data_IF_720750657672
#
_entry.id   IF_720750657672
#
_cell.length_a   1.000
_cell.length_b   1.000
_cell.length_c   1.000
_cell.angle_alpha   90.00
_cell.angle_beta   90.00
_cell.angle_gamma   90.00
#
_symmetry.space_group_name_H-M   'P 1'
#
loop_
_entity.id
_entity.type
_entity.pdbx_description
1 polymer ?
#
# COMPACT_ATOMS: atom_id res chain seq x y z
N UNK A 1 22.04 0.63 -0.42
CA UNK A 1 22.71 -0.26 -1.23
C UNK A 1 22.58 -0.38 -3.08
N UNK A 2 22.90 -0.25 -3.38
CA UNK A 2 22.31 -0.18 -5.02
C UNK A 2 22.98 -1.23 -5.59
N UNK A 3 21.70 -1.89 -6.18
CA UNK A 3 21.92 -3.38 -7.23
C UNK A 3 21.79 -2.63 -8.62
N UNK A 4 23.56 -2.47 -9.19
CA UNK A 4 23.90 -2.31 -10.46
C UNK A 4 23.54 -3.86 -11.37
N UNK A 5 22.87 -3.76 -11.94
CA UNK A 5 22.42 -4.61 -12.99
C UNK A 5 23.44 -4.33 -14.23
N UNK A 6 25.00 -5.40 -13.97
CA UNK A 6 25.84 -5.52 -15.07
C UNK A 6 25.52 -6.03 -16.32
N UNK A 7 25.87 -6.47 -17.51
CA UNK A 7 25.81 -6.66 -18.41
C UNK A 7 26.38 -7.95 -18.54
N UNK A 8 25.52 -9.56 -18.33
CA UNK A 8 26.12 -10.67 -18.63
C UNK A 8 26.50 -11.29 -20.27
N UNK A 9 27.95 -10.57 -20.50
CA UNK A 9 28.59 -11.36 -21.48
C UNK A 9 29.21 -12.15 -20.67
N UNK A 10 29.29 -13.43 -21.95
CA UNK A 10 30.30 -14.26 -22.45
C UNK A 10 30.60 -15.61 -20.86
N UNK A 11 30.01 -16.71 -20.73
CA UNK A 11 30.76 -18.03 -21.37
C UNK A 11 29.79 -19.12 -21.18
N UNK A 12 30.37 -19.91 -22.17
CA UNK A 12 29.70 -21.08 -22.87
C UNK A 12 29.01 -22.28 -22.11
N UNK A 13 28.74 -22.50 -21.16
CA UNK A 13 28.17 -23.88 -20.54
C UNK A 13 26.32 -24.05 -20.07
N UNK A 14 25.88 -25.00 -20.92
CA UNK A 14 24.96 -25.41 -20.55
C UNK A 14 23.46 -25.26 -20.62
N UNK A 15 22.99 -25.22 -21.99
CA UNK A 15 21.40 -24.78 -21.95
C UNK A 15 20.66 -25.34 -21.34
N UNK A 16 19.66 -24.66 -20.65
CA UNK A 16 18.51 -25.37 -20.02
C UNK A 16 16.88 -24.87 -20.99
N UNK A 17 16.68 -25.88 -21.01
CA UNK A 17 15.82 -26.08 -22.60
C UNK A 17 14.14 -25.17 -21.87
N UNK A 18 14.26 -24.82 -20.58
CA UNK A 18 13.01 -24.40 -20.24
C UNK A 18 13.15 -22.95 -20.15
N UNK A 19 13.74 -22.44 -21.02
CA UNK A 19 13.81 -20.32 -20.82
C UNK A 19 12.52 -19.66 -21.67
N UNK A 20 11.96 -21.02 -22.65
CA UNK A 20 10.54 -20.46 -23.15
C UNK A 20 9.29 -20.11 -22.17
N UNK A 21 9.13 -21.15 -21.15
CA UNK A 21 8.00 -20.75 -19.95
C UNK A 21 8.66 -20.02 -18.96
N UNK A 22 9.74 -19.60 -18.42
CA UNK A 22 10.36 -18.87 -17.41
C UNK A 22 10.13 -17.47 -18.37
N UNK A 23 10.38 -17.20 -19.62
CA UNK A 23 10.23 -16.21 -19.89
C UNK A 23 8.75 -15.53 -20.50
N UNK A 24 8.10 -16.42 -20.55
CA UNK A 24 6.60 -16.19 -20.73
C UNK A 24 5.75 -16.11 -19.16
N UNK A 25 6.39 -17.11 -18.33
CA UNK A 25 6.14 -16.67 -16.71
C UNK A 25 6.38 -14.70 -16.07
N UNK A 26 7.81 -14.87 -16.64
CA UNK A 26 8.03 -13.40 -16.01
C UNK A 26 7.80 -12.11 -16.60
N UNK A 27 7.16 -12.58 -18.57
CA UNK A 27 6.74 -11.65 -19.13
C UNK A 27 5.14 -11.58 -18.82
N UNK A 28 4.41 -12.41 -18.23
CA UNK A 28 2.88 -12.21 -17.31
C UNK A 28 2.86 -11.80 -16.20
N UNK A 29 4.07 -11.23 -15.61
CA UNK A 29 4.28 -11.03 -14.17
C UNK A 29 4.87 -9.28 -14.12
N UNK A 30 5.08 -9.02 -15.06
CA UNK A 30 5.75 -7.45 -15.23
C UNK A 30 4.96 -6.33 -14.70
N UNK A 31 3.76 -6.44 -14.03
CA UNK A 31 2.86 -5.85 -13.55
C UNK A 31 2.06 -5.89 -12.70
N UNK A 32 3.18 -5.85 -11.08
CA UNK A 32 2.80 -5.96 -10.11
C UNK A 32 1.28 -5.24 -9.48
N UNK A 33 0.24 -6.14 -9.24
CA UNK A 33 -1.01 -5.63 -8.73
C UNK A 33 -0.68 -5.30 -7.23
N UNK A 34 -1.02 -4.25 -6.65
CA UNK A 34 -0.68 -3.48 -5.29
C UNK A 34 -2.09 -3.37 -4.81
N UNK A 35 -2.36 -3.84 -3.71
CA UNK A 35 -3.90 -3.37 -2.63
C UNK A 35 -3.01 -2.62 -1.93
N UNK A 36 -3.62 -1.11 -1.55
CA UNK A 36 -3.22 -0.08 -0.64
C UNK A 36 -4.42 0.03 0.33
N UNK A 37 -3.77 -0.12 1.48
CA UNK A 37 -4.97 0.14 2.45
C UNK A 37 -4.20 0.77 3.82
N UNK A 38 -5.29 2.22 4.61
CA UNK A 38 -4.78 2.52 5.84
C UNK A 38 -5.80 2.26 6.83
N UNK A 39 -5.16 2.46 7.78
CA UNK A 39 -5.86 3.12 9.65
C UNK A 39 -6.89 1.71 9.73
N UNK A 40 -6.23 0.46 9.93
CA UNK A 40 -7.12 -0.50 10.34
C UNK A 40 -7.80 0.25 11.58
N UNK A 41 -6.90 0.54 12.64
CA UNK A 41 -7.37 0.84 14.20
C UNK A 41 -7.39 -0.48 14.77
N UNK A 42 -6.94 -1.77 14.70
CA UNK A 42 -7.26 -2.81 15.80
C UNK A 42 -8.51 -3.65 15.25
N UNK A 43 -9.58 -3.13 13.97
CA UNK A 43 -10.70 -3.96 13.74
C UNK A 43 -10.38 -5.30 13.14
N UNK A 44 -10.42 -5.96 13.84
CA UNK A 44 -10.85 -7.31 13.56
C UNK A 44 -11.92 -8.00 12.61
N UNK A 45 -12.53 -7.44 12.37
CA UNK A 45 -13.59 -7.45 11.39
C UNK A 45 -13.76 -6.83 9.99
N UNK A 46 -12.58 -5.88 10.25
CA UNK A 46 -12.45 -4.83 8.87
C UNK A 46 -11.20 -5.49 8.53
N UNK A 47 -10.05 -5.81 8.85
CA UNK A 47 -9.08 -6.78 8.66
C UNK A 47 -9.32 -8.01 7.92
N UNK A 48 -10.42 -8.74 8.19
CA UNK A 48 -10.83 -10.03 8.04
C UNK A 48 -10.95 -9.66 6.42
N UNK A 49 -11.95 -8.45 6.33
CA UNK A 49 -12.63 -8.11 4.91
C UNK A 49 -11.94 -7.33 3.98
N UNK A 50 -10.21 -6.94 4.27
CA UNK A 50 -9.41 -6.48 3.66
C UNK A 50 -8.96 -7.65 3.09
N UNK A 51 -8.37 -8.48 3.92
CA UNK A 51 -7.53 -10.33 3.58
C UNK A 51 -8.70 -10.69 2.43
N UNK A 52 -10.13 -10.94 2.44
CA UNK A 52 -10.58 -11.55 1.88
C UNK A 52 -10.82 -10.65 0.64
N UNK A 53 -10.68 -9.34 0.42
CA UNK A 53 -10.59 -8.52 -0.85
C UNK A 53 -9.22 -8.50 -1.47
N UNK A 54 -7.91 -8.93 -0.55
CA UNK A 54 -7.05 -8.91 -1.48
C UNK A 54 -6.59 -10.28 -2.33
N UNK A 55 -7.15 -11.47 -1.06
CA UNK A 55 -7.44 -12.88 -2.31
C UNK A 55 -8.59 -12.39 -3.61
N UNK A 56 -9.82 -11.85 -3.04
CA UNK A 56 -10.61 -11.70 -4.77
C UNK A 56 -9.90 -10.89 -5.29
N UNK A 57 -9.46 -9.98 -5.43
CA UNK A 57 -8.88 -9.07 -6.07
C UNK A 57 -7.81 -9.54 -7.12
N UNK A 58 -7.17 -10.56 -6.33
CA UNK A 58 -5.55 -11.16 -6.77
C UNK A 58 -4.19 -10.53 -6.66
N UNK A 59 -4.37 -9.44 -5.88
CA UNK A 59 -3.01 -8.81 -5.53
C UNK A 59 -1.96 -9.28 -5.09
N UNK A 60 -1.06 -8.95 -5.49
CA UNK A 60 0.48 -9.29 -5.63
C UNK A 60 1.06 -8.86 -4.44
N UNK A 61 0.91 -7.87 -3.77
CA UNK A 61 1.19 -7.07 -2.22
C UNK A 61 0.25 -6.28 -1.78
N UNK A 62 0.51 -6.24 -0.74
CA UNK A 62 -0.27 -5.46 0.18
C UNK A 62 0.35 -4.35 0.60
N UNK A 63 0.18 -3.01 0.31
CA UNK A 63 0.87 -2.16 0.91
C UNK A 63 -0.05 -1.12 2.10
N UNK A 64 0.10 -1.15 3.22
CA UNK A 64 -0.27 -0.99 4.70
C UNK A 64 0.51 0.71 5.00
N UNK A 65 -0.49 1.88 5.11
CA UNK A 65 0.08 3.44 5.09
C UNK A 65 -0.08 3.75 6.56
N UNK A 66 0.12 2.35 7.73
CA UNK A 66 -0.06 2.26 9.13
C UNK A 66 -0.96 2.36 9.74
N UNK A 67 -1.26 2.89 10.90
CA UNK A 67 -2.42 2.77 11.73
C UNK A 67 -2.67 1.74 12.25
N UNK A 68 -1.78 0.47 12.32
CA UNK A 68 -2.59 -0.83 12.33
C UNK A 68 -3.48 -1.19 13.46
N UNK A 69 -2.83 -1.72 14.52
CA UNK A 69 -3.49 -2.10 16.22
C UNK A 69 -3.99 -1.00 16.75
N UNK A 70 -3.33 0.32 17.14
CA UNK A 70 -3.71 0.63 18.10
C UNK A 70 -5.28 1.66 17.47
N UNK A 71 -6.02 2.01 17.74
CA UNK A 71 -7.62 2.97 17.45
C UNK A 71 -6.94 4.65 17.49
N UNK A 72 -6.12 5.16 18.76
CA UNK A 72 -5.85 6.16 18.69
C UNK A 72 -6.63 6.99 19.63
N UNK A 73 -6.30 7.96 20.59
CA UNK A 73 -7.46 8.66 21.66
C UNK A 73 -8.30 9.15 21.07
N UNK A 74 -8.28 9.51 19.99
CA UNK A 74 -9.53 10.36 19.33
C UNK A 74 -10.51 9.42 18.99
N UNK A 75 -10.10 8.60 18.33
CA UNK A 75 -11.24 7.51 17.66
C UNK A 75 -12.03 6.76 18.52
N UNK A 76 -13.42 6.45 18.02
CA UNK A 76 -13.83 5.46 18.69
C UNK A 76 -13.75 4.19 18.45
N UNK A 77 -14.08 2.93 19.07
CA UNK A 77 -13.71 1.74 18.76
C UNK A 77 -14.20 1.05 18.06
N UNK A 78 -13.26 0.85 16.79
CA UNK A 78 -13.93 0.36 15.62
C UNK A 78 -14.30 -0.83 15.65
N UNK A 79 -15.62 -1.48 14.85
CA UNK A 79 -16.13 -3.04 14.96
C UNK A 79 -15.52 -4.06 15.44
N UNK A 80 -15.59 -4.83 16.32
CA UNK A 80 -14.64 -5.85 16.58
C UNK A 80 -13.52 -5.45 16.82
N UNK A 81 -12.98 -4.45 17.79
CA UNK A 81 -11.94 -4.09 18.56
C UNK A 81 -11.04 -5.36 18.74
N UNK A 82 -10.17 -5.75 18.43
CA UNK A 82 -9.10 -6.85 18.96
C UNK A 82 -7.74 -6.80 18.04
N UNK A 83 -7.27 -6.49 19.06
CA UNK A 83 -5.44 -6.16 18.34
C UNK A 83 -4.55 -7.79 18.28
N UNK A 84 -5.17 -8.35 18.78
CA UNK A 84 -4.28 -9.60 19.14
C UNK A 84 -5.08 -10.54 17.53
N UNK A 85 -6.40 -10.48 17.45
CA UNK A 85 -6.36 -11.23 16.01
C UNK A 85 -5.86 -10.43 15.01
N UNK A 86 -6.10 -9.35 14.81
CA UNK A 86 -5.26 -8.46 13.71
C UNK A 86 -4.06 -8.80 13.88
N UNK A 87 -2.96 -8.83 14.61
CA UNK A 87 -1.78 -9.32 14.21
C UNK A 87 -1.23 -11.00 13.81
N UNK A 88 -2.66 -11.44 14.10
CA UNK A 88 -2.41 -13.11 13.86
C UNK A 88 -2.80 -13.06 12.46
N UNK A 89 -3.95 -12.20 11.99
CA UNK A 89 -4.35 -12.31 10.54
C UNK A 89 -3.40 -11.48 9.51
N UNK A 90 -2.11 -10.49 9.87
CA UNK A 90 -1.71 -9.75 8.99
C UNK A 90 -0.35 -10.78 9.15
N UNK A 91 -0.19 -11.52 10.30
CA UNK A 91 1.07 -12.47 10.09
C UNK A 91 1.45 -13.35 9.24
N UNK A 92 -0.02 -14.07 8.81
CA UNK A 92 -0.20 -15.33 7.39
C UNK A 92 0.21 -14.39 6.58
N UNK A 93 0.15 -13.40 6.32
CA UNK A 93 0.64 -12.57 5.25
C UNK A 93 1.80 -11.92 5.25
N UNK A 94 2.31 -12.19 5.84
CA UNK A 94 3.77 -11.29 5.73
C UNK A 94 4.65 -10.76 4.87
N UNK A 95 4.92 -12.02 4.33
CA UNK A 95 5.34 -12.09 2.63
C UNK A 95 5.33 -11.01 2.13
N UNK A 96 4.06 -10.78 1.64
CA UNK A 96 3.62 -10.00 0.67
C UNK A 96 3.04 -8.97 1.36
N UNK A 97 3.38 -8.32 2.88
CA UNK A 97 3.34 -6.80 3.36
C UNK A 97 4.03 -5.94 3.39
N UNK A 98 4.40 -4.96 2.70
CA UNK A 98 4.68 -3.86 2.85
C UNK A 98 4.02 -2.76 3.88
N UNK A 99 4.58 -2.05 4.45
CA UNK A 99 4.38 -1.29 5.11
C UNK A 99 5.30 0.02 6.47
N UNK A 100 3.99 1.32 5.84
CA UNK A 100 5.01 2.43 6.71
C UNK A 100 4.09 2.83 7.97
N UNK A 101 4.74 3.31 8.89
CA UNK A 101 4.93 3.82 9.96
C UNK A 101 3.62 5.26 10.58
N UNK A 102 2.64 4.34 11.12
CA UNK A 102 1.77 5.52 11.31
C UNK A 102 1.85 6.37 12.66
N UNK A 103 1.29 7.59 13.01
CA UNK A 103 1.09 7.87 13.98
C UNK A 103 0.90 7.46 15.90
N UNK A 104 0.24 6.14 15.34
CA UNK A 104 -0.41 4.94 16.44
C UNK A 104 0.70 3.80 16.14
N UNK A 105 1.72 3.76 15.41
CA UNK A 105 2.79 2.65 15.26
C UNK A 105 3.59 2.77 15.91
N UNK A 106 4.07 1.64 16.85
CA UNK A 106 5.75 2.07 17.74
C UNK A 106 5.92 0.42 18.06
N UNK A 107 6.96 0.60 18.56
CA UNK A 107 8.20 -0.64 18.80
C UNK A 107 7.23 -1.58 19.39
N UNK A 108 6.51 -1.23 19.96
CA UNK A 108 5.73 -2.50 20.15
C UNK A 108 5.40 -3.70 19.40
N UNK A 109 4.28 -2.37 18.21
CA UNK A 109 3.93 -3.42 17.44
C UNK A 109 5.16 -4.10 16.65
N UNK A 110 5.91 -3.56 16.33
CA UNK A 110 7.53 -4.20 15.65
C UNK A 110 7.26 -5.57 16.32
N UNK A 111 7.41 -5.66 17.72
CA UNK A 111 7.71 -6.56 18.45
C UNK A 111 6.66 -8.15 18.29
N UNK A 112 5.38 -7.68 17.48
CA UNK A 112 4.33 -8.88 17.42
C UNK A 112 3.98 -8.77 16.08
N UNK A 113 4.09 -7.73 14.87
CA UNK A 113 4.03 -7.88 13.59
C UNK A 113 4.89 -8.36 13.14
N UNK A 114 5.31 -9.55 12.16
CA UNK A 114 6.64 -10.35 11.27
C UNK A 114 6.43 -9.46 10.21
N UNK A 115 6.27 -8.21 9.75
CA UNK A 115 6.91 -7.90 9.05
C UNK A 115 7.29 -6.20 9.24
N UNK A 116 8.33 -5.39 8.62
CA UNK A 116 8.64 -4.18 8.91
C UNK A 116 7.39 -3.45 9.03
N UNK A 117 7.24 -2.23 10.25
CA UNK A 117 6.52 -1.41 10.61
C UNK A 117 6.82 0.26 11.07
N UNK A 118 7.96 0.50 10.79
CA UNK A 118 8.64 1.22 11.38
C UNK A 118 9.36 2.27 10.70
N UNK A 119 9.54 1.89 9.45
CA UNK A 119 9.70 3.11 8.00
C UNK A 119 8.77 4.29 7.94
N UNK A 120 9.19 5.23 7.79
CA UNK A 120 8.52 6.53 7.96
C UNK A 120 7.76 6.46 6.43
N UNK A 121 8.62 6.55 5.62
CA UNK A 121 8.06 6.03 3.92
C UNK A 121 8.63 4.68 3.13
N UNK A 122 8.22 4.66 2.56
CA UNK A 122 8.38 4.07 1.02
C UNK A 122 8.41 4.77 -0.15
N UNK A 123 8.91 4.45 -1.03
CA UNK A 123 9.27 4.75 -2.53
C UNK A 123 8.53 3.53 -3.23
N UNK A 124 7.74 3.11 -3.78
CA UNK A 124 7.74 2.59 -5.03
C UNK A 124 7.55 3.26 -6.81
N UNK A 125 8.68 2.16 -7.54
CA UNK A 125 8.96 3.42 -8.76
C UNK A 125 8.45 2.71 -9.90
N UNK A 126 7.70 3.47 -10.70
CA UNK A 126 6.98 2.87 -11.62
C UNK A 126 7.53 3.46 -13.33
N UNK A 127 8.70 3.09 -13.56
CA UNK A 127 9.12 3.55 -14.82
C UNK A 127 9.36 4.98 -14.59
N UNK A 128 9.16 5.86 -15.08
CA UNK A 128 8.94 7.70 -14.90
C UNK A 128 8.79 8.30 -14.01
N UNK A 129 7.73 7.33 -12.94
CA UNK A 129 7.13 8.06 -11.91
C UNK A 129 7.55 8.06 -10.70
N UNK A 130 7.71 8.14 -8.99
CA UNK A 130 7.49 7.68 -8.09
C UNK A 130 6.53 7.69 -7.27
N UNK A 131 6.11 6.60 -6.67
CA UNK A 131 5.18 6.82 -5.65
C UNK A 131 5.90 7.11 -3.83
N UNK A 132 5.47 8.00 -3.53
CA UNK A 132 6.22 8.07 -2.19
C UNK A 132 4.62 7.98 -1.23
N UNK A 133 4.91 6.82 -0.81
CA UNK A 133 3.85 6.31 0.39
C UNK A 133 4.48 6.80 1.73
N UNK A 134 3.28 7.30 2.25
CA UNK A 134 3.95 7.88 3.64
C UNK A 134 2.50 7.25 4.52
N UNK A 135 2.38 7.89 6.04
CA UNK A 135 1.13 8.13 6.76
C UNK A 135 0.86 8.93 6.90
N UNK A 136 1.18 10.18 6.42
CA UNK A 136 0.01 11.73 6.38
C UNK A 136 0.91 12.32 7.75
N UNK A 137 1.19 12.27 8.68
CA UNK A 137 1.46 12.63 10.34
C UNK A 137 2.75 13.49 9.88
N UNK A 138 3.67 12.87 8.99
CA UNK A 138 4.99 13.69 8.81
C UNK A 138 4.72 13.90 7.71
N UNK A 139 5.16 13.46 6.70
CA UNK A 139 4.66 14.09 5.18
C UNK A 139 3.16 14.10 4.46
N UNK A 140 2.81 14.88 4.29
CA UNK A 140 1.52 15.09 3.48
C UNK A 140 1.66 16.55 2.56
N UNK A 141 0.39 17.31 2.72
CA UNK A 141 0.54 18.38 1.40
C UNK A 141 0.99 20.25 2.02
N UNK A 142 0.65 19.75 2.98
CA UNK A 142 1.60 21.09 4.15
C UNK A 142 3.68 20.52 4.24
N UNK A 143 3.88 19.70 4.69
CA UNK A 143 4.95 19.48 4.49
C UNK A 143 5.06 18.24 3.69
N UNK A 144 6.28 18.48 2.39
CA UNK A 144 6.26 17.49 0.80
C UNK A 144 7.34 16.90 1.33
N UNK A 145 7.43 15.53 0.95
CA UNK A 145 9.11 14.95 0.88
C UNK A 145 9.41 15.24 -0.40
N UNK A 146 10.97 14.85 -0.78
CA UNK A 146 11.51 14.91 -2.05
C UNK A 146 10.91 14.37 -3.00
N UNK A 147 9.77 14.96 -3.97
CA UNK A 147 9.06 15.17 -5.06
C UNK A 147 9.38 15.89 -6.54
N UNK A 148 10.01 14.98 -7.58
CA UNK A 148 10.02 15.48 -8.82
C UNK A 148 8.41 15.63 -9.60
N UNK A 149 8.69 16.72 -10.59
CA UNK A 149 7.12 16.70 -11.36
C UNK A 149 6.70 15.00 -12.06
N UNK A 150 5.14 14.82 -11.82
CA UNK A 150 4.44 13.58 -12.25
C UNK A 150 4.55 12.93 -10.82
N UNK A 151 5.36 12.57 -10.33
CA UNK A 151 5.45 12.00 -8.83
C UNK A 151 4.32 12.15 -8.03
N UNK A 152 4.37 10.75 -7.13
CA UNK A 152 2.48 10.34 -6.79
C UNK A 152 3.18 10.63 -4.94
N UNK A 153 2.34 11.49 -4.34
CA UNK A 153 1.89 11.10 -2.80
C UNK A 153 0.95 10.48 -2.49
N UNK A 154 1.42 9.13 -1.98
CA UNK A 154 0.47 8.53 -1.23
C UNK A 154 0.24 8.53 0.38
N UNK A 155 -0.40 9.18 0.95
CA UNK A 155 -0.86 8.75 2.20
C UNK A 155 -2.11 8.41 2.61
N UNK A 156 -2.50 8.33 4.01
CA UNK A 156 -3.27 7.92 4.82
C UNK A 156 -3.88 9.08 6.12
N UNK A 157 -3.62 8.63 7.28
CA UNK A 157 -4.31 9.35 8.67
C UNK A 157 -5.13 10.41 8.13
N UNK A 158 -6.05 10.78 7.45
CA UNK A 158 -7.14 11.92 7.17
C UNK A 158 -8.09 10.66 7.16
N UNK A 159 -8.02 9.38 7.14
CA UNK A 159 -9.53 8.75 6.81
C UNK A 159 -10.40 8.85 5.29
N UNK A 160 -9.76 10.25 4.67
CA UNK A 160 -11.13 10.19 3.41
C UNK A 160 -10.62 10.24 2.37
N UNK A 161 -11.29 9.45 1.81
CA UNK A 161 -10.63 8.88 0.48
C UNK A 161 -10.22 10.05 -0.49
N UNK A 162 -9.17 10.37 -1.49
CA UNK A 162 -8.61 11.52 -2.00
C UNK A 162 -8.13 11.43 -3.12
N UNK A 163 -8.37 12.19 -4.42
CA UNK A 163 -7.47 12.32 -5.23
C UNK A 163 -7.59 13.71 -5.93
N UNK A 164 -6.58 14.32 -5.55
CA UNK A 164 -5.91 15.84 -6.13
C UNK A 164 -4.67 15.34 -6.80
N UNK A 165 -4.54 16.29 -8.11
CA UNK A 165 -3.46 16.69 -9.11
C UNK A 165 -3.13 18.75 -8.70
N UNK A 166 -2.06 18.30 -8.12
CA UNK A 166 -1.32 20.00 -7.89
C UNK A 166 -0.87 20.18 -8.84
N UNK A 167 -1.22 21.20 -9.57
CA UNK A 167 -1.09 21.34 -11.48
C UNK A 167 0.68 22.40 -11.18
N UNK A 168 0.39 23.06 -9.99
CA UNK A 168 1.62 24.29 -9.89
C UNK A 168 2.85 23.34 -9.17
N UNK A 169 2.30 22.67 -8.67
CA UNK A 169 3.83 21.90 -7.88
C UNK A 169 4.14 20.34 -8.67
N UNK A 170 3.37 19.85 -9.91
CA UNK A 170 3.26 18.74 -10.82
C UNK A 170 3.27 17.94 -9.68
N UNK A 171 2.85 17.27 -9.06
CA UNK A 171 1.91 16.16 -8.43
C UNK A 171 1.21 16.29 -8.42
N UNK A 172 0.95 14.16 -7.85
CA UNK A 172 -0.60 14.02 -7.10
C UNK A 172 -0.78 13.52 -6.15
N UNK A 173 -1.50 14.08 -5.29
CA UNK A 173 -1.55 13.62 -4.02
C UNK A 173 -3.16 12.46 -3.76
N UNK A 174 -3.10 11.62 -3.18
CA UNK A 174 -3.51 10.33 -2.92
C UNK A 174 -3.73 9.52 -1.82
N UNK A 175 -4.91 9.61 -1.34
CA UNK A 175 -5.55 8.76 -0.28
C UNK A 175 -6.60 7.56 -0.34
N UNK A 176 -6.02 6.47 -0.02
CA UNK A 176 -7.07 5.16 0.09
C UNK A 176 -8.65 5.35 0.97
N UNK A 177 -8.68 6.29 2.11
CA UNK A 177 -9.35 6.45 2.95
C UNK A 177 -9.17 5.39 3.88
N UNK A 178 -10.02 5.04 5.10
CA UNK A 178 -9.55 4.32 6.51
C UNK A 178 -10.22 2.77 5.72
N UNK A 179 -10.14 1.78 6.44
CA UNK A 179 -10.30 -0.06 6.06
C UNK A 179 -11.11 0.47 7.32
N UNK A 180 -11.00 0.76 8.40
CA UNK A 180 -12.28 0.67 9.36
C UNK A 180 -13.01 1.50 9.91
N UNK A 181 -12.75 3.44 9.99
CA UNK A 181 -13.03 4.20 10.71
C UNK A 181 -13.32 5.63 9.74
N UNK A 182 -13.71 5.46 8.01
CA UNK A 182 -14.07 6.12 7.43
C UNK A 182 -14.41 7.75 7.96
N UNK A 183 -14.11 8.31 7.18
CA UNK A 183 -14.69 10.03 7.73
C UNK A 183 -14.99 10.70 6.98
N UNK A 184 -16.22 11.83 7.01
CA UNK A 184 -16.69 12.60 5.84
C UNK A 184 -17.64 11.94 5.02
N UNK A 185 -18.62 10.94 5.21
CA UNK A 185 -19.56 9.82 5.04
C UNK A 185 -18.74 9.53 3.68
N UNK A 186 -17.67 9.22 3.60
CA UNK A 186 -16.88 8.58 2.78
C UNK A 186 -17.39 6.74 3.10
N UNK A 187 -17.14 5.88 2.24
CA UNK A 187 -16.43 4.01 2.41
C UNK A 187 -15.51 3.71 3.23
N UNK A 188 -16.38 2.52 3.79
CA UNK A 188 -14.83 1.41 3.94
C UNK A 188 -14.31 0.57 2.76
N UNK A 189 -12.81 0.83 3.13
CA UNK A 189 -12.59 0.49 1.91
C UNK A 189 -10.73 0.02 1.28
N UNK A 190 -10.37 0.34 -0.12
CA UNK A 190 -9.12 0.09 0.30
C UNK A 190 -8.91 0.90 -1.91
N UNK A 191 -7.41 0.95 -1.73
CA UNK A 191 -7.04 1.31 -2.95
C UNK A 191 -6.45 -0.23 -4.16
N UNK A 192 -6.81 -0.34 -5.36
CA UNK A 192 -5.28 -1.02 -6.45
C UNK A 192 -5.13 -0.29 -6.76
N UNK A 193 -3.85 -0.22 -7.11
CA UNK A 193 -2.77 -0.02 -7.99
C UNK A 193 -2.29 -1.24 -8.67
N UNK A 194 -2.45 -1.13 -10.45
CA UNK A 194 -2.09 -1.72 -11.30
C UNK A 194 -1.87 -1.43 -12.74
N UNK A 195 -0.47 -1.70 -13.44
CA UNK A 195 0.16 -0.60 -14.36
C UNK A 195 0.26 0.68 -13.99
N UNK A 196 -0.90 1.67 -14.40
CA UNK A 196 -0.81 2.70 -14.42
C UNK A 196 -2.22 3.51 -13.59
N UNK A 197 -2.89 2.30 -13.45
CA UNK A 197 -3.80 2.43 -12.70
C UNK A 197 -4.62 2.44 -11.43
N UNK A 198 -5.02 3.84 -10.71
CA UNK A 198 -5.60 3.60 -9.47
C UNK A 198 -7.21 3.55 -9.51
N UNK A 199 -7.43 2.44 -8.42
CA UNK A 199 -9.09 2.30 -8.30
C UNK A 199 -9.21 2.36 -7.05
N UNK A 200 -10.58 3.27 -6.23
CA UNK A 200 -10.74 3.09 -4.70
C UNK A 200 -11.63 2.26 -5.11
N UNK A 201 -12.10 0.90 -4.10
CA UNK A 201 -13.33 0.27 -3.99
C UNK A 201 -13.49 0.04 -2.53
N UNK A 202 -15.12 -0.16 -2.41
CA UNK A 202 -15.12 -0.67 -1.09
C UNK A 202 -15.12 -2.35 -1.02
N UNK A 203 -15.89 -2.78 -0.12
CA UNK A 203 -15.25 -4.28 0.20
C UNK A 203 -16.40 -5.27 -0.25
N UNK A 204 -17.30 -4.40 -0.74
CA UNK A 204 -18.20 -5.04 -1.44
C UNK A 204 -18.22 -5.11 -3.02
N UNK A 205 -16.36 -4.86 -3.24
CA UNK A 205 -16.06 -4.86 -4.37
C UNK A 205 -16.58 -3.45 -5.63
N UNK A 206 -17.04 -2.43 -4.76
CA UNK A 206 -17.82 -1.16 -5.79
C UNK A 206 -16.63 -0.26 -6.00
N UNK A 207 -16.50 -0.39 -7.18
CA UNK A 207 -15.58 1.26 -7.73
C UNK A 207 -16.23 2.82 -7.05
N UNK A 208 -15.37 3.57 -6.29
CA UNK A 208 -15.90 4.65 -6.10
C UNK A 208 -15.11 5.96 -6.85
N UNK A 209 -13.74 5.81 -7.00
CA UNK A 209 -12.70 6.63 -8.23
C UNK A 209 -11.74 5.47 -8.90
N UNK A 210 -11.55 6.84 -9.69
CA UNK A 210 -10.39 6.48 -10.47
C UNK A 210 -9.29 7.46 -11.37
N UNK A 211 -8.17 7.14 -11.11
CA UNK A 211 -6.89 8.05 -11.49
C UNK A 211 -6.38 6.90 -12.60
N UNK A 212 -5.89 7.83 -13.61
CA UNK A 212 -5.11 6.90 -14.46
C UNK A 212 -3.92 8.11 -14.60
N UNK A 213 -2.64 7.51 -14.57
CA UNK A 213 -1.21 8.11 -14.66
C UNK A 213 -1.29 8.59 -16.11
N UNK A 214 -0.95 9.50 -16.57
CA UNK A 214 -0.65 10.02 -18.13
C UNK A 214 0.82 9.65 -18.72
#
# INVERSE_FOLDING_TARGET
>A
MYFILESLSSHPGRYYTGGRRIRRYLRSKLIMKWMIASDIHGSAYYCRKLLEAYDREGADRLLLLGDILYHGPRNDLPKEYDTKEVMSLLNTRKNDIYCVRGNCDGEVDQMVLAFPVLSDYCVIADGSAAIYATHGHIYNEQNLPPLHPGDILLHGHTHVPKCVVHEAEQYVCMNPGSVSLPKENSWYGYMLFEGRNFLWKDFDGREHMRYSVQ
#
